data_IF_085699764885
#
_entry.id   IF_085699764885
#
_cell.length_a   1.000
_cell.length_b   1.000
_cell.length_c   1.000
_cell.angle_alpha   90.00
_cell.angle_beta   90.00
_cell.angle_gamma   90.00
#
_symmetry.space_group_name_H-M   'P 1'
#
loop_
_entity.id
_entity.type
_entity.pdbx_description
1 polymer ?
#
# COMPACT_ATOMS: atom_id res chain seq x y z
N UNK A 1 2.88 -18.75 14.88
CA UNK A 1 3.79 -18.23 14.08
C UNK A 1 2.75 -16.71 13.88
N UNK A 2 3.64 -15.36 13.93
CA UNK A 2 2.81 -14.65 13.94
C UNK A 2 3.00 -13.87 12.66
N UNK A 3 1.97 -13.90 11.80
CA UNK A 3 1.85 -12.78 10.39
C UNK A 3 1.68 -11.20 10.80
N UNK A 4 2.69 -10.62 9.34
CA UNK A 4 2.28 -9.26 8.87
C UNK A 4 1.91 -9.04 7.44
N UNK A 5 1.53 -8.34 7.53
CA UNK A 5 0.55 -7.93 5.88
C UNK A 5 1.44 -6.21 5.57
N UNK A 6 1.63 -6.10 4.75
CA UNK A 6 1.62 -4.94 3.73
C UNK A 6 0.25 -4.71 2.65
N UNK A 7 -0.50 -3.68 2.78
CA UNK A 7 -1.95 -3.84 1.73
C UNK A 7 -1.58 -2.77 1.23
N UNK A 8 -2.57 -2.50 0.19
CA UNK A 8 -2.97 -1.09 -0.88
C UNK A 8 -4.17 -1.23 -0.42
N UNK A 9 -4.89 0.27 -0.16
CA UNK A 9 -6.23 0.26 -0.14
C UNK A 9 -6.66 1.34 -1.32
N UNK A 10 -7.93 0.99 -2.24
CA UNK A 10 -7.89 2.19 -2.98
C UNK A 10 -9.02 2.69 -2.55
N UNK A 11 -9.06 4.11 -2.62
CA UNK A 11 -10.21 4.68 -2.22
C UNK A 11 -11.09 5.30 -2.90
N UNK A 12 -12.02 5.86 -1.98
CA UNK A 12 -13.39 6.48 -3.13
C UNK A 12 -13.17 7.34 -4.04
N UNK A 13 -11.90 8.00 -3.99
CA UNK A 13 -11.62 9.14 -4.55
C UNK A 13 -10.50 8.70 -5.31
N UNK A 14 -10.20 7.36 -5.47
CA UNK A 14 -9.15 6.42 -6.26
C UNK A 14 -8.04 6.81 -6.01
N UNK A 15 -7.56 7.17 -4.47
CA UNK A 15 -6.16 7.35 -4.39
C UNK A 15 -5.95 6.17 -3.84
N UNK A 16 -4.63 6.08 -3.36
CA UNK A 16 -4.41 4.53 -3.15
C UNK A 16 -3.40 5.05 -1.51
N UNK A 17 -4.08 4.07 -0.62
CA UNK A 17 -3.41 4.34 0.82
C UNK A 17 -2.75 2.63 1.11
N UNK A 18 -1.37 3.16 1.58
CA UNK A 18 -0.59 1.65 1.76
C UNK A 18 -0.29 1.80 3.38
N UNK A 19 -0.63 0.24 3.70
CA UNK A 19 -0.75 0.29 5.44
C UNK A 19 -0.05 -1.20 5.72
N UNK A 20 0.44 -0.67 7.04
CA UNK A 20 1.37 -2.28 7.01
C UNK A 20 -0.01 -2.87 9.22
N UNK A 21 0.06 -3.86 9.22
CA UNK A 21 -0.64 -4.60 10.13
C UNK A 21 -0.53 -5.93 10.46
N UNK A 22 -1.20 -6.60 11.60
CA UNK A 22 -1.00 -8.14 11.82
C UNK A 22 -2.00 -8.57 11.49
N UNK A 23 -3.23 -8.13 11.32
CA UNK A 23 -4.63 -8.33 10.81
C UNK A 23 -5.08 -7.55 9.98
N UNK A 24 -5.03 -8.08 8.78
CA UNK A 24 -5.34 -7.61 7.60
C UNK A 24 -6.94 -7.17 7.83
N UNK A 25 -7.79 -8.41 8.11
CA UNK A 25 -9.29 -8.42 7.90
C UNK A 25 -9.83 -7.09 8.89
N UNK A 26 -9.29 -7.20 10.48
CA UNK A 26 -9.97 -6.28 11.27
C UNK A 26 -9.48 -4.94 10.88
N UNK A 27 -7.93 -5.25 10.36
CA UNK A 27 -7.63 -3.46 9.37
C UNK A 27 -8.59 -2.45 8.76
N UNK A 28 -8.76 -3.68 7.88
CA UNK A 28 -9.89 -3.25 7.01
C UNK A 28 -11.38 -2.50 7.34
N UNK A 29 -11.71 -3.52 7.98
CA UNK A 29 -13.10 -3.15 8.90
C UNK A 29 -13.23 -1.82 9.69
N UNK A 30 -11.87 -1.49 10.36
CA UNK A 30 -11.65 -0.23 11.12
C UNK A 30 -11.48 0.49 10.08
N UNK A 31 -10.92 0.72 8.83
CA UNK A 31 -11.35 2.10 7.52
C UNK A 31 -12.08 2.07 7.18
N UNK A 32 -12.87 1.09 7.01
CA UNK A 32 -14.33 1.16 6.12
C UNK A 32 -15.50 1.76 7.32
N UNK A 33 -15.22 1.28 8.53
CA UNK A 33 -15.99 1.47 9.57
C UNK A 33 -15.61 2.86 10.31
N UNK A 34 -14.92 3.61 9.96
CA UNK A 34 -14.16 4.92 10.43
C UNK A 34 -14.02 5.05 11.61
N UNK A 35 -13.44 4.12 12.35
CA UNK A 35 -12.81 4.25 13.58
C UNK A 35 -11.97 5.16 13.97
N UNK A 36 -11.06 5.82 12.86
CA UNK A 36 -10.04 6.95 13.45
C UNK A 36 -10.65 7.70 12.64
N UNK A 37 -10.72 9.40 13.37
CA UNK A 37 -11.23 10.49 12.33
C UNK A 37 -10.09 11.24 11.69
N UNK A 38 -8.54 10.92 12.30
CA UNK A 38 -7.44 11.48 11.76
C UNK A 38 -6.93 10.53 10.42
N UNK A 39 -7.78 9.51 10.27
CA UNK A 39 -7.21 8.74 9.45
C UNK A 39 -7.16 9.20 7.65
N UNK A 40 -6.37 8.67 7.17
CA UNK A 40 -5.97 9.39 5.71
C UNK A 40 -7.61 8.83 5.29
N UNK A 41 -7.84 8.03 5.83
CA UNK A 41 -8.95 6.74 4.74
C UNK A 41 -10.50 7.47 5.49
N UNK A 42 -10.71 8.62 6.71
CA UNK A 42 -11.85 8.33 6.92
C UNK A 42 -13.11 9.36 6.24
N UNK A 43 -12.37 10.26 5.36
CA UNK A 43 -12.97 11.22 4.35
C UNK A 43 -13.41 10.30 2.91
N UNK A 44 -12.47 9.31 2.80
CA UNK A 44 -12.45 8.38 1.56
C UNK A 44 -13.32 7.18 1.37
N UNK A 45 -13.75 6.86 2.20
CA UNK A 45 -14.57 5.55 2.58
C UNK A 45 -15.65 5.67 1.25
N UNK A 46 -15.79 4.34 0.74
CA UNK A 46 -15.59 3.22 1.06
C UNK A 46 -14.39 2.90 0.75
N UNK A 47 -13.50 1.98 1.33
CA UNK A 47 -12.08 1.51 0.87
C UNK A 47 -12.53 0.36 0.09
N UNK A 48 -11.04 -0.13 -0.46
CA UNK A 48 -11.14 -1.40 -0.94
C UNK A 48 -10.30 -2.27 -1.47
N UNK A 49 -9.64 -3.18 -0.74
CA UNK A 49 -8.42 -3.97 -0.80
C UNK A 49 -7.76 -4.27 -1.83
N UNK A 50 -6.76 -3.68 -2.72
CA UNK A 50 -6.34 -3.81 -3.96
C UNK A 50 -5.08 -5.01 -3.92
N UNK A 51 -4.42 -4.87 -2.97
CA UNK A 51 -3.09 -5.48 -2.51
C UNK A 51 -2.68 -5.67 -1.90
N UNK A 52 -2.21 -6.97 -1.05
CA UNK A 52 -1.26 -7.33 0.02
C UNK A 52 0.14 -8.05 0.21
N UNK A 53 0.67 -8.06 0.87
CA UNK A 53 1.81 -8.78 0.93
C UNK A 53 1.68 -9.45 1.90
N UNK A 54 2.26 -10.94 2.50
CA UNK A 54 2.20 -11.36 3.93
C UNK A 54 3.48 -11.51 4.31
N UNK A 55 4.07 -11.01 5.37
CA UNK A 55 5.41 -11.61 5.95
C UNK A 55 5.42 -12.04 6.99
N UNK A 56 6.57 -12.79 7.76
CA UNK A 56 6.79 -13.35 8.78
C UNK A 56 7.75 -12.32 9.90
N UNK A 57 8.54 -11.62 9.14
CA UNK A 57 9.14 -10.90 9.95
C UNK A 57 8.90 -9.41 9.99
N UNK A 58 8.35 -8.83 11.02
CA UNK A 58 7.93 -7.45 11.40
C UNK A 58 8.88 -5.96 10.47
N UNK A 59 10.23 -6.59 10.62
CA UNK A 59 10.65 -5.86 10.18
C UNK A 59 10.76 -5.24 8.83
N UNK A 60 11.06 -6.73 7.79
CA UNK A 60 10.97 -6.34 6.47
C UNK A 60 9.49 -5.88 5.74
N UNK A 61 8.49 -6.02 6.92
CA UNK A 61 6.90 -5.45 6.49
C UNK A 61 7.45 -4.09 6.50
N UNK A 62 7.53 -3.76 7.57
CA UNK A 62 7.98 -2.51 7.89
C UNK A 62 8.85 -1.39 6.82
N UNK A 63 9.74 -1.96 6.21
CA UNK A 63 10.49 -1.39 4.92
C UNK A 63 9.88 -1.86 3.93
N UNK A 64 9.12 -2.74 3.79
CA UNK A 64 8.52 -2.73 2.38
C UNK A 64 7.24 -1.81 1.99
N UNK A 65 6.90 -1.36 3.27
CA UNK A 65 5.40 -0.32 3.48
C UNK A 65 5.96 0.81 3.13
N UNK A 66 7.16 0.77 3.64
CA UNK A 66 7.82 2.64 3.55
C UNK A 66 8.11 2.81 2.21
N UNK A 67 8.80 1.76 1.50
CA UNK A 67 9.43 1.58 0.40
C UNK A 67 8.05 2.22 -0.70
N UNK A 68 6.79 1.43 -0.52
CA UNK A 68 5.91 1.52 -1.62
C UNK A 68 4.75 2.49 -1.14
N UNK A 69 5.14 2.80 -0.07
CA UNK A 69 4.40 4.33 0.41
C UNK A 69 5.17 5.50 -0.51
N UNK A 70 6.49 5.57 -1.01
CA UNK A 70 7.06 6.84 -1.61
C UNK A 70 7.12 6.68 -3.11
N UNK A 71 6.28 5.45 -3.64
CA UNK A 71 6.50 5.02 -4.78
C UNK A 71 5.41 6.38 -5.48
N UNK A 72 5.61 6.09 -7.04
CA UNK A 72 4.27 7.02 -7.66
C UNK A 72 3.17 6.18 -7.73
N UNK A 73 1.97 6.76 -8.59
CA UNK A 73 0.67 6.42 -8.58
C UNK A 73 0.80 4.92 -9.60
N UNK A 74 1.58 5.38 -10.62
CA UNK A 74 2.17 4.19 -11.41
C UNK A 74 2.60 3.03 -11.16
N UNK A 75 3.52 3.56 -10.33
CA UNK A 75 4.28 2.09 -9.82
C UNK A 75 3.48 1.38 -9.01
N UNK A 76 3.02 2.07 -8.00
CA UNK A 76 1.42 1.44 -7.22
C UNK A 76 0.55 -0.03 -8.07
N UNK A 77 0.28 1.25 -9.33
CA UNK A 77 -0.92 0.52 -10.03
C UNK A 77 -0.11 -0.85 -10.43
N UNK A 78 0.79 -0.20 -11.17
CA UNK A 78 1.48 -1.69 -11.94
C UNK A 78 1.72 -2.92 -11.01
N UNK A 79 2.29 -2.72 -9.28
CA UNK A 79 2.26 -4.04 -8.23
C UNK A 79 1.01 -4.34 -8.07
N UNK A 80 -0.36 -3.48 -8.45
CA UNK A 80 -1.53 -4.35 -7.95
C UNK A 80 -2.08 -4.89 -9.12
N UNK A 81 -1.46 -4.60 -10.55
CA UNK A 81 -2.11 -5.36 -11.89
C UNK A 81 -0.84 -7.01 -11.56
N UNK A 82 0.01 -6.57 -11.04
CA UNK A 82 1.17 -7.87 -11.28
C UNK A 82 1.97 -7.68 -12.78
N UNK A 83 1.99 -6.22 -13.08
CA UNK A 83 2.87 -6.08 -14.39
C UNK A 83 4.10 -5.74 -13.70
N UNK A 84 4.70 -7.12 -13.98
CA UNK A 84 6.16 -7.06 -13.29
C UNK A 84 7.23 -6.01 -14.32
N UNK A 85 6.60 -6.47 -15.78
CA UNK A 85 7.65 -5.54 -16.80
C UNK A 85 7.20 -3.92 -16.52
N UNK A 86 6.23 -3.22 -16.28
CA UNK A 86 5.85 -2.08 -15.68
C UNK A 86 7.01 -1.63 -14.54
N UNK A 87 6.36 -3.00 -14.00
CA UNK A 87 7.07 -2.42 -12.41
C UNK A 87 8.55 -2.23 -12.42
N UNK A 88 9.21 -2.77 -13.45
CA UNK A 88 10.71 -2.52 -13.41
C UNK A 88 11.20 -1.60 -14.06
N UNK A 89 10.66 -1.13 -15.06
CA UNK A 89 10.69 -0.19 -15.94
C UNK A 89 10.60 1.33 -15.33
N UNK A 90 9.14 1.34 -14.48
CA UNK A 90 9.14 2.22 -13.17
C UNK A 90 10.76 2.75 -12.46
N UNK A 91 11.09 1.39 -11.88
CA UNK A 91 11.70 1.10 -10.85
C UNK A 91 13.27 2.09 -11.92
N UNK A 92 13.45 1.41 -12.74
CA UNK A 92 14.78 2.19 -13.23
C UNK A 92 14.62 2.89 -13.81
N UNK A 93 13.74 4.29 -13.74
CA UNK A 93 13.89 5.41 -14.12
C UNK A 93 13.96 6.69 -12.95
N UNK A 94 14.78 6.11 -11.44
CA UNK A 94 14.52 6.63 -10.96
C UNK A 94 13.88 7.90 -10.50
N UNK A 95 12.83 8.19 -11.01
CA UNK A 95 12.16 9.14 -11.12
C UNK A 95 10.98 9.36 -9.53
N UNK A 96 11.13 7.92 -8.74
CA UNK A 96 10.23 7.46 -7.98
C UNK A 96 11.37 8.27 -6.44
N UNK A 97 12.20 8.80 -7.22
CA UNK A 97 12.98 8.87 -6.03
C UNK A 97 13.79 10.65 -5.85
N UNK A 98 12.99 11.16 -6.95
CA UNK A 98 13.37 12.69 -7.25
C UNK A 98 14.24 12.60 -7.98
N UNK A 99 15.05 11.72 -8.58
CA UNK A 99 16.84 11.87 -9.33
C UNK A 99 16.99 11.57 -10.61
N UNK A 100 16.40 11.16 -10.84
CA UNK A 100 17.22 10.67 -11.97
C UNK A 100 17.94 10.93 -12.13
N UNK A 101 18.22 10.68 -12.39
CA UNK A 101 18.68 10.65 -12.50
C UNK A 101 19.38 10.73 -13.14
#
# INVERSE_FOLDING_TARGET
MKLYFVYILKCKDNSFYTGFTNNLERRLYEHNAGLSKESYTYDKRPVELVWYEMFTEPTQAILIEKKIKGWSRRKKQALIDEDWDKLVKYSKNYTDFGKEE
#
